data_IF_161233401023
#
_entry.id   IF_161233401023
#
_cell.length_a   1.000
_cell.length_b   1.000
_cell.length_c   1.000
_cell.angle_alpha   90.00
_cell.angle_beta   90.00
_cell.angle_gamma   90.00
#
_symmetry.space_group_name_H-M   'P 1'
#
loop_
_entity.id
_entity.type
_entity.pdbx_description
1 polymer ?
#
# COMPACT_ATOMS: atom_id res chain seq x y z
N UNK A 1 0.17 -19.17 -32.26
CA UNK A 1 1.03 -18.35 -31.74
C UNK A 1 0.50 -17.20 -30.70
N UNK A 2 -0.61 -17.04 -30.69
CA UNK A 2 -1.77 -16.51 -29.47
C UNK A 2 -2.05 -17.01 -28.41
N UNK A 3 -2.48 -18.26 -28.76
CA UNK A 3 -3.09 -19.37 -27.73
C UNK A 3 -1.66 -19.47 -26.42
N UNK A 4 -0.68 -19.65 -26.84
CA UNK A 4 0.73 -20.34 -26.10
C UNK A 4 0.62 -18.85 -25.43
N UNK A 5 0.88 -18.11 -25.72
CA UNK A 5 1.32 -16.49 -25.15
C UNK A 5 0.14 -16.47 -23.94
N UNK A 6 -0.87 -17.01 -24.42
CA UNK A 6 -2.41 -16.61 -23.10
C UNK A 6 -2.19 -17.65 -22.11
N UNK A 7 -1.49 -18.62 -22.22
CA UNK A 7 -1.32 -19.57 -21.34
C UNK A 7 -0.24 -19.10 -20.09
N UNK A 8 1.01 -19.00 -20.97
CA UNK A 8 2.20 -18.42 -20.09
C UNK A 8 2.10 -17.10 -19.41
N UNK A 9 0.82 -16.28 -20.14
CA UNK A 9 0.75 -15.51 -18.92
C UNK A 9 -0.75 -15.22 -17.99
N UNK A 10 -1.17 -16.45 -18.22
CA UNK A 10 -2.35 -17.16 -17.05
C UNK A 10 -1.65 -17.66 -16.23
N UNK A 11 -0.71 -18.30 -16.51
CA UNK A 11 0.01 -19.28 -15.77
C UNK A 11 1.29 -17.87 -14.43
N UNK A 12 1.79 -16.87 -15.16
CA UNK A 12 2.37 -16.24 -14.56
C UNK A 12 1.94 -15.48 -13.53
N UNK A 13 0.58 -14.58 -14.27
CA UNK A 13 -0.15 -14.15 -13.55
C UNK A 13 -0.79 -14.48 -12.01
N UNK A 14 -1.26 -16.02 -12.09
CA UNK A 14 -1.43 -16.58 -11.25
C UNK A 14 -0.57 -17.00 -9.38
N UNK A 15 0.56 -16.87 -10.27
CA UNK A 15 1.74 -16.90 -9.23
C UNK A 15 2.18 -15.72 -8.50
N UNK A 16 2.25 -14.75 -9.50
CA UNK A 16 2.63 -13.40 -9.33
C UNK A 16 1.77 -12.73 -7.99
N UNK A 17 0.21 -13.11 -8.34
CA UNK A 17 -0.32 -12.62 -7.28
C UNK A 17 -0.01 -12.68 -5.60
N UNK A 18 0.56 -13.92 -5.45
CA UNK A 18 1.42 -14.04 -4.07
C UNK A 18 2.06 -13.22 -3.30
N UNK A 19 3.14 -12.67 -4.68
CA UNK A 19 4.15 -11.51 -4.36
C UNK A 19 3.57 -10.23 -4.16
N UNK A 20 2.51 -9.65 -4.90
CA UNK A 20 2.20 -8.79 -4.91
C UNK A 20 0.96 -8.37 -3.60
N UNK A 21 0.48 -9.29 -3.15
CA UNK A 21 -0.13 -9.27 -1.96
C UNK A 21 0.58 -9.51 -0.43
N UNK A 22 1.86 -9.95 -0.86
CA UNK A 22 2.73 -9.85 0.39
C UNK A 22 3.62 -8.32 0.33
N UNK A 23 3.61 -8.12 -0.93
CA UNK A 23 4.52 -6.84 -1.10
C UNK A 23 3.80 -5.77 -0.46
N UNK A 24 2.36 -5.65 -1.04
CA UNK A 24 1.59 -4.87 -0.62
C UNK A 24 1.28 -4.82 1.21
N UNK A 25 1.05 -5.58 1.68
CA UNK A 25 1.13 -5.77 3.20
C UNK A 25 2.41 -5.17 3.56
N UNK A 26 3.67 -5.61 3.15
CA UNK A 26 5.45 -5.17 3.58
C UNK A 26 4.81 -3.95 3.26
N UNK A 27 4.67 -3.22 2.44
CA UNK A 27 4.76 -1.66 2.43
C UNK A 27 3.49 -1.23 2.95
N UNK A 28 2.31 -1.58 3.42
CA UNK A 28 1.49 -0.75 4.79
C UNK A 28 2.16 -0.79 5.78
N UNK A 29 2.80 -2.42 5.88
CA UNK A 29 3.81 -2.03 7.88
C UNK A 29 4.64 -1.30 7.86
N UNK A 30 5.81 -0.89 6.44
CA UNK A 30 6.98 0.35 6.64
C UNK A 30 6.18 1.47 6.39
N UNK A 31 5.08 1.55 5.74
CA UNK A 31 3.99 3.28 6.27
C UNK A 31 3.84 3.38 7.10
N UNK A 32 3.20 2.29 8.28
CA UNK A 32 3.27 2.58 9.80
C UNK A 32 4.16 2.74 10.62
N UNK A 33 5.77 2.27 10.24
CA UNK A 33 6.60 2.60 10.85
C UNK A 33 7.30 4.54 10.49
N UNK A 34 7.27 4.58 9.00
CA UNK A 34 7.27 5.64 8.43
C UNK A 34 6.20 6.92 9.41
N UNK A 35 4.99 6.42 9.42
CA UNK A 35 4.09 7.28 10.36
C UNK A 35 4.43 7.53 11.47
N UNK A 36 4.87 6.23 12.44
CA UNK A 36 5.22 6.63 13.79
C UNK A 36 6.34 7.90 13.83
N UNK A 37 7.39 7.71 12.85
CA UNK A 37 8.97 8.36 12.78
C UNK A 37 8.05 9.76 12.69
N UNK A 38 7.12 10.36 11.40
CA UNK A 38 6.85 11.62 11.15
C UNK A 38 6.16 11.96 12.48
N UNK A 39 5.10 11.50 13.46
CA UNK A 39 4.24 11.64 14.24
C UNK A 39 5.51 12.26 15.80
N UNK A 40 6.74 11.60 15.78
CA UNK A 40 7.76 11.50 16.98
C UNK A 40 8.29 12.56 16.36
N UNK A 41 9.12 12.92 15.36
CA UNK A 41 9.62 14.49 14.58
C UNK A 41 8.45 15.60 14.78
N UNK A 42 7.11 15.38 13.92
CA UNK A 42 6.26 16.54 14.54
C UNK A 42 5.97 17.14 15.99
N UNK A 43 6.09 15.94 16.70
CA UNK A 43 5.92 16.17 18.43
C UNK A 43 7.42 17.31 18.71
N UNK A 44 8.11 16.79 18.78
CA UNK A 44 9.95 17.32 18.88
C UNK A 44 9.91 19.00 18.28
N UNK A 45 9.12 19.30 17.01
CA UNK A 45 9.21 20.19 16.45
C UNK A 45 8.50 21.65 17.44
N UNK A 46 7.13 21.01 17.22
CA UNK A 46 6.19 21.83 18.02
C UNK A 46 7.10 22.15 19.29
N UNK A 47 7.22 21.16 20.22
CA UNK A 47 7.95 21.34 21.63
C UNK A 47 9.17 22.28 21.34
N UNK A 48 10.05 21.95 20.15
CA UNK A 48 11.43 22.86 20.02
C UNK A 48 10.79 24.47 20.09
N UNK A 49 9.44 24.39 18.95
CA UNK A 49 9.10 25.81 18.53
C UNK A 49 7.97 26.62 20.07
N UNK A 50 7.29 25.84 20.69
CA UNK A 50 6.73 26.63 21.93
C UNK A 50 8.39 26.91 22.92
N UNK A 51 9.30 26.36 22.92
CA UNK A 51 10.32 26.59 23.74
C UNK A 51 10.58 28.09 23.20
N UNK A 52 10.89 27.95 22.06
CA UNK A 52 11.54 29.03 21.27
C UNK A 52 10.48 30.27 21.36
N UNK A 53 9.36 30.05 21.29
CA UNK A 53 8.60 31.78 21.61
C UNK A 53 8.57 31.97 23.04
N UNK A 54 8.92 31.05 23.75
CA UNK A 54 9.49 31.67 24.84
C UNK A 54 11.09 32.19 25.35
N UNK A 55 11.68 32.26 24.37
CA UNK A 55 13.11 32.79 24.75
C UNK A 55 13.07 33.94 24.22
N UNK A 56 13.76 34.49 25.02
CA UNK A 56 13.86 36.45 24.89
C UNK A 56 15.84 36.74 24.64
N UNK A 57 16.35 35.19 24.72
CA UNK A 57 18.01 36.16 24.41
C UNK A 57 18.45 35.51 22.96
N UNK A 58 19.06 35.59 22.62
CA UNK A 58 19.51 35.75 20.91
C UNK A 58 19.98 34.73 20.65
N UNK A 59 20.96 34.01 21.64
CA UNK A 59 22.08 32.81 22.02
C UNK A 59 21.33 31.43 21.73
N UNK A 60 20.20 31.67 22.43
CA UNK A 60 18.87 30.62 22.82
C UNK A 60 18.12 30.91 21.44
N UNK A 61 17.43 31.52 21.09
CA UNK A 61 16.89 31.79 19.68
C UNK A 61 17.85 30.97 18.49
N UNK A 62 18.89 31.67 18.09
CA UNK A 62 20.00 30.63 17.29
C UNK A 62 19.60 29.52 17.70
N UNK A 63 19.65 28.95 19.07
CA UNK A 63 20.32 27.36 19.14
C UNK A 63 19.16 26.53 18.53
N UNK A 64 17.80 27.20 19.49
CA UNK A 64 16.44 26.99 18.81
C UNK A 64 16.50 26.98 17.52
N UNK A 65 16.64 27.69 16.79
CA UNK A 65 15.79 27.81 15.01
C UNK A 65 17.00 26.50 14.75
N UNK A 66 18.50 26.51 14.86
CA UNK A 66 18.85 24.80 14.47
C UNK A 66 18.68 24.06 14.84
N UNK A 67 17.91 23.89 16.09
CA UNK A 67 17.52 22.51 16.33
C UNK A 67 16.11 22.44 15.28
N UNK A 68 15.35 23.09 14.82
CA UNK A 68 13.96 23.16 14.39
C UNK A 68 14.51 22.46 13.40
N UNK A 69 15.59 23.55 12.33
CA UNK A 69 15.99 23.05 11.50
C UNK A 69 16.33 21.53 10.91
N UNK A 70 17.21 21.07 11.98
CA UNK A 70 18.13 19.66 11.85
C UNK A 70 16.43 19.03 12.30
N UNK A 71 15.60 18.99 12.87
CA UNK A 71 14.73 17.93 12.88
C UNK A 71 13.71 18.02 11.67
N UNK A 72 13.01 19.13 11.02
CA UNK A 72 12.76 19.62 9.71
C UNK A 72 13.36 18.72 8.38
N UNK A 73 14.69 18.75 8.79
CA UNK A 73 15.59 17.78 7.72
C UNK A 73 15.46 16.60 8.20
N UNK A 74 15.20 15.85 9.32
CA UNK A 74 15.05 14.19 9.56
C UNK A 74 13.57 14.30 8.92
N UNK A 75 12.34 15.21 9.61
CA UNK A 75 11.18 14.82 9.22
C UNK A 75 10.84 14.87 7.35
N UNK A 76 12.07 15.36 6.31
CA UNK A 76 11.90 14.82 5.26
C UNK A 76 11.98 13.57 4.79
N UNK A 77 13.05 12.93 5.19
CA UNK A 77 13.00 11.30 4.90
C UNK A 77 11.77 10.34 5.29
N UNK A 78 11.18 10.41 6.39
CA UNK A 78 9.85 9.62 6.59
C UNK A 78 8.99 10.40 5.72
N UNK A 79 9.21 11.51 5.57
CA UNK A 79 7.64 12.29 4.49
C UNK A 79 8.21 11.64 2.71
N UNK A 80 9.54 11.53 2.23
CA UNK A 80 9.68 10.94 1.06
C UNK A 80 10.03 9.45 0.99
N UNK A 81 10.33 8.48 1.94
CA UNK A 81 9.41 7.41 2.33
C UNK A 81 8.15 7.20 2.62
N UNK A 82 7.13 7.91 2.72
CA UNK A 82 5.77 7.55 2.53
C UNK A 82 5.44 7.69 1.14
N UNK A 83 5.54 9.27 0.31
CA UNK A 83 5.68 8.81 -1.30
C UNK A 83 6.23 7.86 -1.89
N UNK A 84 7.05 6.99 -1.66
CA UNK A 84 7.72 6.51 -2.43
C UNK A 84 6.57 4.85 -1.89
N UNK A 85 5.89 4.97 -0.79
CA UNK A 85 5.49 3.51 -0.57
C UNK A 85 4.81 3.80 -1.12
N UNK A 86 3.42 5.14 -0.86
CA UNK A 86 2.49 5.34 -1.87
C UNK A 86 2.33 4.64 -3.36
N UNK A 87 3.78 4.95 -4.25
CA UNK A 87 3.62 4.36 -5.71
C UNK A 87 3.96 3.27 -5.93
N UNK A 88 4.64 2.40 -4.88
CA UNK A 88 4.80 0.94 -4.62
C UNK A 88 3.44 0.56 -4.84
N UNK A 89 2.35 0.98 -4.08
CA UNK A 89 1.16 0.37 -3.50
C UNK A 89 0.20 1.46 -5.38
N UNK A 90 0.59 2.07 -5.51
CA UNK A 90 0.09 2.03 -7.13
C UNK A 90 0.57 1.17 -7.70
N UNK A 91 1.46 0.92 -8.19
CA UNK A 91 2.20 -0.16 -8.87
C UNK A 91 1.61 -1.42 -8.85
N UNK A 92 1.11 -1.79 -7.68
CA UNK A 92 0.56 -3.12 -7.32
C UNK A 92 -1.08 -2.83 -8.26
N UNK A 93 -1.52 -1.85 -7.56
CA UNK A 93 -3.00 -1.84 -8.32
C UNK A 93 -3.04 -1.68 -9.24
N UNK A 94 -2.36 -1.12 -10.75
CA UNK A 94 -2.30 -0.91 -12.13
C UNK A 94 -2.02 -2.38 -12.51
N UNK A 95 -0.90 -2.98 -11.87
CA UNK A 95 -0.47 -4.28 -12.10
C UNK A 95 -1.29 -5.06 -12.27
N UNK A 96 -2.72 -4.72 -10.86
CA UNK A 96 -3.78 -5.89 -10.48
C UNK A 96 -4.84 -5.81 -11.56
N UNK A 97 -5.11 -4.34 -12.15
CA UNK A 97 -5.74 -3.65 -13.09
C UNK A 97 -5.44 -4.63 -14.39
N UNK A 98 -4.20 -4.51 -14.89
CA UNK A 98 -3.87 -5.26 -16.14
C UNK A 98 -3.74 -6.77 -16.02
N UNK A 99 -3.90 -7.45 -14.92
CA UNK A 99 -3.97 -8.83 -14.88
C UNK A 99 -5.35 -9.18 -15.18
N UNK A 100 -6.60 -8.09 -14.80
CA UNK A 100 -7.94 -8.29 -14.82
C UNK A 100 -8.36 -8.08 -16.12
N UNK A 101 -7.56 -7.35 -17.07
CA UNK A 101 -8.05 -6.69 -17.97
C UNK A 101 -7.22 -8.13 -19.10
N UNK A 102 -6.37 -8.27 -19.05
CA UNK A 102 -5.66 -9.75 -19.86
C UNK A 102 -6.74 -11.12 -19.53
N UNK A 103 -6.89 -11.23 -18.30
CA UNK A 103 -7.59 -12.51 -18.20
C UNK A 103 -9.03 -12.27 -18.52
N UNK A 104 -9.44 -11.11 -18.52
CA UNK A 104 -11.01 -11.27 -18.93
C UNK A 104 -10.84 -11.41 -20.99
N UNK A 105 -9.92 -10.65 -21.62
CA UNK A 105 -9.65 -11.05 -22.81
C UNK A 105 -9.40 -12.59 -22.94
N UNK A 106 -8.79 -13.21 -22.22
CA UNK A 106 -8.67 -14.67 -21.82
C UNK A 106 -10.23 -15.18 -22.08
N UNK A 107 -10.84 -15.07 -21.14
CA UNK A 107 -12.78 -15.02 -21.60
C UNK A 107 -13.29 -14.80 -22.52
N UNK A 108 -13.06 -14.10 -23.45
CA UNK A 108 -13.61 -14.52 -24.73
C UNK A 108 -13.30 -15.41 -26.03
N UNK A 109 -12.67 -15.88 -25.61
CA UNK A 109 -11.59 -16.75 -26.37
C UNK A 109 -11.63 -18.39 -25.92
N UNK A 110 -12.30 -19.13 -26.89
CA UNK A 110 -13.31 -20.33 -26.51
C UNK A 110 -12.27 -21.41 -25.91
N UNK A 111 -11.06 -21.20 -26.11
CA UNK A 111 -10.26 -22.36 -25.74
C UNK A 111 -9.67 -21.74 -23.95
N UNK A 112 -9.18 -20.58 -23.78
CA UNK A 112 -8.54 -19.99 -22.94
C UNK A 112 -9.67 -19.75 -21.69
N UNK A 113 -10.81 -19.93 -21.87
CA UNK A 113 -11.92 -19.27 -21.18
C UNK A 113 -12.32 -20.26 -19.66
N UNK A 114 -11.91 -21.59 -20.29
CA UNK A 114 -11.79 -22.75 -19.34
C UNK A 114 -10.39 -23.04 -19.26
N UNK A 115 -9.34 -22.76 -19.19
CA UNK A 115 -8.17 -23.37 -19.30
C UNK A 115 -7.41 -23.64 -18.16
N UNK A 116 -7.33 -24.81 -18.14
CA UNK A 116 -6.53 -25.20 -16.40
C UNK A 116 -5.25 -24.43 -16.02
N UNK A 117 -4.91 -23.71 -15.69
CA UNK A 117 -3.51 -23.27 -14.98
C UNK A 117 -2.89 -23.93 -14.19
N UNK A 118 -3.63 -24.71 -12.94
CA UNK A 118 -3.33 -25.52 -12.22
C UNK A 118 -4.22 -26.94 -12.06
N UNK A 119 -3.83 -27.77 -11.58
CA UNK A 119 -5.30 -28.89 -11.18
C UNK A 119 -6.19 -27.94 -10.57
N UNK A 120 -6.36 -27.73 -9.58
CA UNK A 120 -7.27 -26.57 -8.96
C UNK A 120 -7.77 -24.98 -9.28
N UNK A 121 -7.39 -24.78 -10.12
CA UNK A 121 -7.42 -23.30 -10.73
C UNK A 121 -7.72 -23.32 -11.72
N UNK A 122 -8.55 -22.43 -12.67
CA UNK A 122 -8.64 -22.40 -14.24
C UNK A 122 -9.30 -20.95 -14.07
N UNK A 123 -9.11 -20.55 -15.94
CA UNK A 123 -9.38 -19.29 -15.81
C UNK A 123 -10.40 -18.08 -15.00
N UNK A 124 -11.54 -19.07 -14.67
CA UNK A 124 -12.73 -18.16 -13.94
C UNK A 124 -12.12 -18.03 -12.52
N UNK A 125 -11.50 -18.77 -11.71
CA UNK A 125 -10.73 -18.54 -10.34
C UNK A 125 -9.76 -17.42 -10.40
N UNK A 126 -9.15 -17.83 -11.30
CA UNK A 126 -8.36 -16.43 -11.58
C UNK A 126 -9.00 -15.05 -11.78
N UNK A 127 -9.99 -15.24 -12.74
CA UNK A 127 -10.68 -13.69 -12.75
C UNK A 127 -11.19 -13.60 -11.50
N UNK A 128 -11.79 -14.45 -10.84
CA UNK A 128 -12.49 -13.72 -9.70
C UNK A 128 -11.73 -12.99 -8.60
N UNK A 129 -10.41 -13.91 -8.29
CA UNK A 129 -9.83 -13.16 -7.71
C UNK A 129 -8.95 -11.50 -7.82
N UNK A 130 -9.01 -11.96 -9.22
CA UNK A 130 -8.30 -10.67 -9.64
C UNK A 130 -9.66 -9.23 -9.37
N UNK A 131 -10.64 -9.99 -9.50
CA UNK A 131 -11.80 -9.36 -9.50
C UNK A 131 -12.04 -8.30 -8.29
N UNK A 132 -11.78 -9.86 -7.34
CA UNK A 132 -11.56 -9.37 -5.50
C UNK A 132 -10.88 -8.59 -5.27
N UNK A 133 -9.01 -8.96 -5.74
CA UNK A 133 -8.13 -7.94 -5.37
C UNK A 133 -8.23 -6.33 -6.22
N UNK A 134 -8.92 -6.35 -7.25
CA UNK A 134 -9.19 -4.50 -7.60
C UNK A 134 -10.17 -3.96 -6.56
N UNK A 135 -11.57 -4.77 -6.18
CA UNK A 135 -12.30 -4.15 -5.44
C UNK A 135 -11.78 -3.91 -4.03
N UNK A 136 -10.62 -4.32 -3.80
CA UNK A 136 -10.51 -4.07 -2.26
C UNK A 136 -8.83 -2.95 -2.28
N UNK A 137 -7.85 -3.45 -3.08
CA UNK A 137 -6.50 -2.37 -3.47
C UNK A 137 -6.97 -1.09 -4.21
N UNK A 138 -8.02 -0.81 -5.08
CA UNK A 138 -8.80 0.42 -5.19
C UNK A 138 -9.03 1.62 -3.97
N UNK A 139 -10.18 1.27 -3.07
CA UNK A 139 -11.09 2.27 -2.23
C UNK A 139 -9.38 2.23 -0.61
N UNK A 140 -8.46 1.19 -0.73
CA UNK A 140 -7.33 1.42 -0.18
C UNK A 140 -6.59 1.61 -0.63
N UNK A 141 -6.19 2.22 -1.25
CA UNK A 141 -5.11 2.87 -2.15
C UNK A 141 -5.37 4.47 -2.29
N UNK A 142 -6.50 4.42 -2.59
CA UNK A 142 -7.22 5.93 -2.17
C UNK A 142 -7.38 6.65 -0.66
N UNK A 143 -7.35 5.67 0.04
CA UNK A 143 -7.28 6.07 1.98
C UNK A 143 -5.73 6.38 1.88
N UNK A 144 -4.67 5.34 1.54
CA UNK A 144 -3.46 5.47 1.41
C UNK A 144 -3.22 7.01 0.96
N UNK A 145 -3.56 7.41 -0.51
CA UNK A 145 -3.37 8.94 -1.03
C UNK A 145 -3.71 10.08 -0.03
N UNK A 146 -4.97 10.15 0.05
CA UNK A 146 -5.58 10.73 1.30
C UNK A 146 -4.52 11.20 2.20
N UNK A 147 -4.08 10.01 2.64
CA UNK A 147 -3.37 10.37 3.98
C UNK A 147 -2.15 10.76 3.99
N UNK A 148 -1.22 10.59 2.92
CA UNK A 148 0.21 10.80 1.99
C UNK A 148 -0.12 12.50 1.61
N UNK A 149 -1.42 12.99 0.83
CA UNK A 149 -1.40 13.86 0.65
C UNK A 149 -1.67 15.31 2.01
N UNK A 150 -2.43 14.67 3.14
CA UNK A 150 -2.48 15.32 4.35
C UNK A 150 -1.33 15.72 5.48
N UNK A 151 -0.47 14.74 4.85
CA UNK A 151 0.83 14.99 5.61
C UNK A 151 1.35 15.94 5.40
N UNK A 152 1.50 16.96 4.63
CA UNK A 152 2.16 17.80 4.14
C UNK A 152 1.13 18.87 4.65
N UNK A 153 0.27 18.88 5.07
CA UNK A 153 -0.74 19.96 5.61
C UNK A 153 -1.21 19.71 6.56
N UNK A 154 -0.83 19.16 8.34
CA UNK A 154 -1.19 18.97 9.77
C UNK A 154 -1.18 20.24 10.42
N UNK A 155 -2.25 20.21 10.49
CA UNK A 155 -2.71 21.88 11.42
C UNK A 155 -2.26 21.33 12.83
N UNK A 156 -2.65 19.97 13.44
CA UNK A 156 -3.35 19.60 14.84
C UNK A 156 -2.58 18.09 15.11
N UNK A 157 -2.03 17.63 16.53
CA UNK A 157 -1.66 16.69 17.15
C UNK A 157 -2.65 15.41 16.75
N UNK A 158 -4.03 16.38 16.96
CA UNK A 158 -4.88 15.21 16.25
C UNK A 158 -5.66 14.94 14.94
N UNK A 159 -4.72 15.50 14.21
CA UNK A 159 -5.13 15.01 12.70
C UNK A 159 -3.76 14.21 12.32
N UNK A 160 -3.14 14.23 13.25
CA UNK A 160 -1.72 12.98 13.29
C UNK A 160 -2.49 11.50 13.63
N UNK A 161 -2.88 11.83 14.79
CA UNK A 161 -3.47 10.80 15.29
C UNK A 161 -4.81 10.11 13.87
N UNK A 162 -5.52 11.05 13.61
CA UNK A 162 -6.47 9.94 12.69
C UNK A 162 -5.86 9.66 11.42
N UNK A 163 -4.25 10.45 10.84
CA UNK A 163 -4.22 9.94 9.82
C UNK A 163 -3.25 8.43 10.28
N UNK A 164 -2.64 8.29 11.13
CA UNK A 164 -1.73 7.22 11.60
C UNK A 164 -2.97 6.16 11.74
N UNK A 165 -4.34 6.01 12.10
CA UNK A 165 -5.18 5.08 11.93
C UNK A 165 -5.58 5.25 10.82
N UNK A 166 -6.01 6.09 10.12
CA UNK A 166 -6.36 5.50 8.36
C UNK A 166 -5.62 4.83 7.71
N UNK A 167 -4.23 5.34 8.18
CA UNK A 167 -3.73 4.33 7.50
C UNK A 167 -3.03 2.94 7.89
N UNK A 168 -3.43 2.72 9.50
CA UNK A 168 -2.98 1.46 9.62
C UNK A 168 -4.37 0.63 9.67
N UNK A 169 -5.67 0.67 9.65
CA UNK A 169 -6.84 0.13 9.54
C UNK A 169 -6.72 -0.87 8.52
N UNK A 170 -6.09 -0.37 7.23
CA UNK A 170 -6.71 -1.28 6.16
C UNK A 170 -8.21 -1.98 6.13
N UNK A 171 -9.03 -1.23 5.93
CA UNK A 171 -10.35 -1.87 6.41
C UNK A 171 -10.88 -2.59 5.25
N UNK A 172 -10.32 -2.20 3.35
CA UNK A 172 -10.60 -2.62 2.71
C UNK A 172 -9.51 -4.05 2.22
N UNK A 173 -7.91 -3.64 2.26
CA UNK A 173 -7.52 -4.90 2.03
C UNK A 173 -6.33 -5.68 2.81
N UNK A 174 -7.65 -5.68 4.08
CA UNK A 174 -7.39 -6.49 5.23
C UNK A 174 -8.16 -6.94 6.27
N UNK A 175 -8.61 -7.63 6.87
CA UNK A 175 -9.13 -7.81 7.79
C UNK A 175 -9.62 -9.90 7.36
N UNK A 176 -10.17 -10.06 8.19
CA UNK A 176 -10.70 -11.52 8.16
C UNK A 176 -11.20 -12.17 6.43
N UNK A 177 -12.19 -11.38 6.13
CA UNK A 177 -12.55 -11.96 4.69
C UNK A 177 -11.79 -11.89 3.61
N UNK A 178 -10.23 -10.55 3.74
CA UNK A 178 -9.79 -10.43 2.42
C UNK A 178 -8.39 -11.96 3.05
N UNK A 179 -8.24 -11.97 4.06
CA UNK A 179 -7.46 -13.02 4.45
C UNK A 179 -7.39 -14.41 4.10
N UNK A 180 -8.97 -14.26 4.45
CA UNK A 180 -10.05 -15.58 3.74
C UNK A 180 -9.78 -15.90 2.94
N UNK A 181 -10.22 -15.12 1.71
CA UNK A 181 -10.72 -15.27 0.28
C UNK A 181 -9.18 -15.27 -0.36
N UNK A 182 -7.91 -15.04 0.08
CA UNK A 182 -6.75 -14.68 -0.48
C UNK A 182 -6.24 -16.20 -0.04
N UNK A 183 -6.54 -16.63 0.95
CA UNK A 183 -5.93 -18.05 1.35
C UNK A 183 -6.26 -19.57 0.74
N UNK A 184 -7.85 -19.25 0.89
CA UNK A 184 -8.46 -20.19 -0.39
C UNK A 184 -7.82 -20.15 -1.49
N UNK A 185 -7.79 -19.30 -2.30
CA UNK A 185 -7.19 -19.21 -3.67
C UNK A 185 -5.15 -19.65 -3.66
N UNK A 186 -4.87 -19.55 -2.81
CA UNK A 186 -3.34 -19.33 -2.63
C UNK A 186 -3.19 -21.05 -2.81
N UNK A 187 -3.96 -21.85 -1.35
CA UNK A 187 -4.09 -23.21 -0.90
C UNK A 187 -3.96 -24.23 -2.33
N UNK A 188 -5.96 -23.10 -3.24
CA UNK A 188 -5.82 -24.15 -4.18
C UNK A 188 -4.47 -24.31 -5.49
N UNK A 189 -4.08 -22.55 -5.20
CA UNK A 189 -3.17 -22.89 -6.34
C UNK A 189 -1.44 -23.70 -5.91
N UNK A 190 -1.39 -24.16 -4.69
CA UNK A 190 -0.56 -24.57 -3.90
C UNK A 190 -1.00 -26.74 -4.26
N UNK A 191 -2.13 -26.33 -4.21
CA UNK A 191 -2.25 -28.32 -3.69
C UNK A 191 -2.78 -28.55 -2.96
N UNK A 192 -2.44 -27.84 -1.67
CA UNK A 192 -3.26 -27.51 -0.25
C UNK A 192 -4.23 -27.97 0.12
N UNK A 193 -4.92 -28.99 -0.19
CA UNK A 193 -6.25 -29.26 0.43
C UNK A 193 -6.13 -30.50 1.51
#
# INVERSE_FOLDING_TARGET
>A
MQFERGKDKLCKMSMDIRHMTKSWRSFVCKGRTAMKSICHLRKLISDAENRLNNLTNERGLRTGDKQIRVLNERLANPMATMKMILNKLLIIRDKTCQYLSITRMCMDDEILCNYEITPNIRTPQLLEILEFLRSRFDPEWEVKEMVVLALDNIGSAEDMDMLMDAWGNCRHAGGEEFSQKLNEYLDALMGNH
#
